data_IF_428273039087
#
_entry.id   IF_428273039087
#
_cell.length_a   1.000
_cell.length_b   1.000
_cell.length_c   1.000
_cell.angle_alpha   90.00
_cell.angle_beta   90.00
_cell.angle_gamma   90.00
#
_symmetry.space_group_name_H-M   'P 1'
#
loop_
_entity.id
_entity.type
_entity.pdbx_description
1 polymer ?
#
# COMPACT_ATOMS: atom_id res chain seq x y z
N UNK A 1 12.90 42.45 -20.72
CA UNK A 1 12.76 41.74 -20.26
C UNK A 1 12.61 40.91 -19.82
N UNK A 2 12.38 41.32 -19.95
CA UNK A 2 12.21 41.40 -19.64
C UNK A 2 11.99 40.02 -19.45
N UNK A 3 11.54 40.30 -19.80
CA UNK A 3 10.89 39.04 -19.47
C UNK A 3 10.61 38.40 -18.98
N UNK A 4 11.05 38.90 -19.64
CA UNK A 4 10.90 37.83 -19.36
C UNK A 4 9.93 36.82 -19.23
N UNK A 5 10.16 37.21 -19.88
CA UNK A 5 10.30 36.59 -19.09
C UNK A 5 9.53 35.97 -19.09
N UNK A 6 9.43 35.60 -19.14
CA UNK A 6 9.44 34.86 -18.49
C UNK A 6 8.59 34.37 -18.65
N UNK A 7 8.60 34.52 -19.06
CA UNK A 7 8.14 33.81 -18.92
C UNK A 7 8.14 32.76 -18.66
N UNK A 8 8.35 33.42 -19.01
CA UNK A 8 7.98 32.14 -18.03
C UNK A 8 7.02 30.96 -18.13
N UNK A 9 7.77 31.84 -18.36
CA UNK A 9 7.25 31.17 -17.98
C UNK A 9 6.76 30.11 -17.53
N UNK A 10 6.54 30.23 -18.23
CA UNK A 10 6.33 29.59 -17.85
C UNK A 10 5.52 28.71 -17.75
N UNK A 11 5.60 29.35 -17.60
CA UNK A 11 5.59 28.03 -17.41
C UNK A 11 5.29 26.85 -17.14
N UNK A 12 4.88 27.61 -17.53
CA UNK A 12 5.05 26.54 -16.80
C UNK A 12 4.31 25.83 -16.64
N UNK A 13 4.70 25.94 -16.98
CA UNK A 13 4.28 24.96 -16.38
C UNK A 13 3.62 24.54 -16.21
N UNK A 14 3.82 25.01 -16.73
CA UNK A 14 3.31 23.53 -16.49
C UNK A 14 3.01 23.47 -16.34
N UNK A 15 3.08 23.20 -16.41
CA UNK A 15 3.03 22.27 -15.43
C UNK A 15 2.42 21.47 -16.17
N UNK A 16 2.71 21.56 -16.09
CA UNK A 16 2.82 20.84 -16.05
C UNK A 16 2.22 20.03 -15.36
N UNK A 17 1.98 20.00 -15.68
CA UNK A 17 2.02 19.60 -15.23
C UNK A 17 1.56 19.03 -15.00
N UNK A 18 1.59 19.45 -15.17
CA UNK A 18 1.13 17.84 -15.04
C UNK A 18 1.02 17.36 -14.68
N UNK A 19 1.32 17.24 -15.01
CA UNK A 19 1.14 16.55 -14.46
C UNK A 19 0.58 15.78 -14.60
N UNK A 20 0.55 15.57 -14.45
CA UNK A 20 0.37 14.98 -13.89
C UNK A 20 0.20 13.69 -14.54
N UNK A 21 0.33 13.72 -13.64
CA UNK A 21 0.95 12.37 -13.75
C UNK A 21 -0.23 12.42 -13.19
N UNK A 22 -0.66 11.74 -12.94
CA UNK A 22 -1.63 11.50 -12.95
C UNK A 22 -1.33 10.34 -12.64
N UNK A 23 -0.82 9.96 -12.87
CA UNK A 23 -1.15 8.25 -12.59
C UNK A 23 -0.83 8.45 -11.46
N UNK A 24 -1.07 8.91 -10.53
CA UNK A 24 -0.60 8.95 -8.79
C UNK A 24 -1.73 8.86 -8.55
N UNK A 25 -2.78 7.99 -9.23
CA UNK A 25 -3.56 7.77 -8.15
C UNK A 25 -3.10 6.69 -7.31
N UNK A 26 -4.05 6.94 -6.18
CA UNK A 26 -3.25 6.22 -4.83
C UNK A 26 -4.07 5.24 -5.02
N UNK A 27 -3.95 3.59 -4.56
CA UNK A 27 -4.87 2.58 -4.06
C UNK A 27 -5.28 2.68 -2.81
N UNK A 28 -6.10 2.93 -2.79
CA UNK A 28 -6.71 2.53 -1.55
C UNK A 28 -7.08 1.56 -1.29
N UNK A 29 -6.17 0.70 0.24
CA UNK A 29 -6.20 -0.80 0.54
C UNK A 29 -7.94 -0.74 1.07
N UNK A 30 -8.58 -2.08 0.14
CA UNK A 30 -9.97 -2.44 0.39
C UNK A 30 -10.02 -3.01 2.00
N UNK A 31 -11.06 -2.34 2.66
CA UNK A 31 -11.14 -2.66 3.91
C UNK A 31 -11.10 -4.33 4.38
N UNK A 32 -10.53 -4.93 5.32
CA UNK A 32 -10.85 -6.60 5.56
C UNK A 32 -10.31 -6.40 6.85
N UNK A 33 -9.84 -8.13 7.15
CA UNK A 33 -9.73 -8.22 8.66
C UNK A 33 -9.02 -9.46 8.61
N UNK A 34 -8.25 -9.47 9.47
CA UNK A 34 -7.27 -10.98 9.82
C UNK A 34 -8.02 -11.96 10.18
N UNK A 35 -8.49 -12.85 9.81
CA UNK A 35 -9.63 -14.21 10.07
C UNK A 35 -8.90 -15.54 10.67
N UNK A 36 -7.25 -15.22 10.58
CA UNK A 36 -6.86 -16.34 10.82
C UNK A 36 -6.55 -15.86 12.76
N UNK A 37 -6.40 -16.79 13.19
CA UNK A 37 -6.58 -16.56 15.25
C UNK A 37 -4.85 -15.94 15.56
N UNK A 38 -4.20 -15.62 14.37
CA UNK A 38 -2.74 -15.14 14.89
C UNK A 38 -2.21 -15.90 13.36
N UNK A 39 -1.89 -14.07 13.18
CA UNK A 39 -0.72 -13.63 11.79
C UNK A 39 -0.19 -12.91 12.07
N UNK A 40 1.29 -13.46 11.47
CA UNK A 40 2.44 -12.59 12.09
C UNK A 40 2.21 -11.62 10.47
N UNK A 41 2.89 -10.60 10.97
CA UNK A 41 3.04 -9.35 9.71
C UNK A 41 4.44 -8.65 9.84
N UNK A 42 4.75 -8.82 9.00
CA UNK A 42 6.27 -8.92 8.55
C UNK A 42 6.76 -7.11 7.91
N UNK A 43 7.88 -6.99 8.01
CA UNK A 43 8.27 -5.62 7.47
C UNK A 43 8.27 -5.76 6.30
N UNK A 44 8.80 -6.68 5.23
CA UNK A 44 9.32 -6.55 3.95
C UNK A 44 9.42 -8.17 3.49
N UNK A 45 9.68 -8.40 2.16
CA UNK A 45 9.54 -9.67 1.79
C UNK A 45 10.85 -9.80 0.13
N UNK A 46 11.43 -10.92 0.67
CA UNK A 46 12.43 -11.34 0.17
C UNK A 46 11.97 -12.28 -0.89
N UNK A 47 12.68 -11.82 -2.19
CA UNK A 47 11.90 -13.75 -3.02
C UNK A 47 12.50 -14.60 -3.06
N UNK A 48 14.34 -14.91 -2.36
CA UNK A 48 14.98 -15.98 -2.28
C UNK A 48 14.86 -16.15 -0.57
N UNK A 49 14.57 -15.53 -0.27
CA UNK A 49 14.54 -16.33 1.80
C UNK A 49 13.10 -15.61 2.09
N UNK A 50 12.11 -15.27 1.50
CA UNK A 50 10.81 -14.85 1.94
C UNK A 50 10.47 -13.77 2.69
N UNK A 51 9.44 -13.42 3.46
CA UNK A 51 8.92 -12.40 4.86
C UNK A 51 10.50 -12.12 5.98
N UNK A 52 10.61 -10.88 6.06
CA UNK A 52 11.42 -10.85 7.04
C UNK A 52 11.25 -9.56 7.67
N UNK A 53 11.42 -9.76 8.54
CA UNK A 53 11.19 -8.24 9.90
C UNK A 53 9.81 -8.28 10.34
N UNK A 54 9.80 -9.41 10.65
CA UNK A 54 8.66 -9.14 11.94
C UNK A 54 8.13 -7.96 12.77
N UNK A 55 7.10 -7.28 12.53
CA UNK A 55 6.81 -6.33 13.30
C UNK A 55 5.93 -6.34 14.09
N UNK A 56 4.78 -7.39 14.37
CA UNK A 56 3.91 -7.89 14.91
C UNK A 56 3.38 -8.89 14.44
N UNK A 57 2.35 -9.71 15.43
CA UNK A 57 1.54 -10.67 15.50
C UNK A 57 -0.25 -9.87 15.59
N UNK A 58 -0.71 -10.21 14.27
CA UNK A 58 -1.99 -9.68 14.32
C UNK A 58 -3.35 -10.53 14.81
N UNK A 59 -4.05 -10.64 15.43
CA UNK A 59 -5.40 -10.97 16.23
C UNK A 59 -6.31 -10.99 15.54
N UNK A 60 -6.84 -11.98 15.39
CA UNK A 60 -8.50 -12.13 14.68
C UNK A 60 -8.82 -11.12 14.46
N UNK A 61 -9.56 -10.49 13.68
CA UNK A 61 -10.86 -9.04 13.49
C UNK A 61 -9.80 -7.96 13.62
N UNK A 62 -8.51 -7.92 13.64
CA UNK A 62 -7.60 -6.46 13.39
C UNK A 62 -7.81 -6.19 12.02
N UNK A 63 -8.17 -4.60 11.74
CA UNK A 63 -8.14 -3.81 10.63
C UNK A 63 -7.46 -4.11 9.98
N UNK A 64 -7.39 -4.72 8.64
CA UNK A 64 -6.60 -4.16 7.15
C UNK A 64 -6.87 -4.16 6.51
N UNK A 65 -5.97 -3.72 5.37
CA UNK A 65 -6.27 -3.68 4.08
C UNK A 65 -5.65 -4.42 2.81
N UNK A 66 -6.17 -4.77 1.89
CA UNK A 66 -5.65 -5.07 0.82
C UNK A 66 -6.00 -5.44 -0.46
N UNK A 67 -5.91 -4.32 -1.53
CA UNK A 67 -6.81 -4.68 -2.23
C UNK A 67 -6.56 -6.06 -3.70
N UNK A 68 -7.00 -6.87 -3.73
CA UNK A 68 -6.59 -8.32 -4.85
C UNK A 68 -6.51 -7.43 -5.78
N UNK A 69 -5.24 -7.62 -6.81
CA UNK A 69 -4.94 -7.40 -8.30
C UNK A 69 -4.08 -6.12 -8.68
N UNK A 70 -3.98 -5.22 -7.30
CA UNK A 70 -3.62 -3.82 -7.19
C UNK A 70 -2.34 -4.15 -5.94
N UNK A 71 -2.36 -4.76 -4.96
CA UNK A 71 -1.59 -4.75 -3.94
C UNK A 71 -0.89 -6.34 -4.31
N UNK A 72 0.22 -6.40 -4.36
CA UNK A 72 1.40 -7.49 -5.00
C UNK A 72 1.14 -8.80 -3.55
N UNK A 73 1.01 -10.00 -4.43
CA UNK A 73 1.36 -11.13 -3.84
C UNK A 73 2.37 -12.00 -4.12
N UNK A 74 3.61 -12.09 -2.80
CA UNK A 74 4.16 -13.06 -3.33
C UNK A 74 4.56 -14.07 -2.80
N UNK A 75 4.03 -15.55 -3.48
CA UNK A 75 4.17 -16.92 -2.76
C UNK A 75 3.09 -16.96 -1.96
N UNK A 76 1.75 -15.82 -1.63
CA UNK A 76 0.92 -16.32 -0.19
C UNK A 76 1.44 -15.38 0.54
N UNK A 77 2.50 -14.04 0.35
CA UNK A 77 2.53 -13.16 1.27
C UNK A 77 1.90 -11.47 0.54
N UNK A 78 1.19 -11.61 1.37
CA UNK A 78 -0.09 -9.81 0.63
C UNK A 78 0.83 -8.84 1.01
N UNK A 79 1.19 -7.98 0.40
CA UNK A 79 1.35 -6.36 1.03
C UNK A 79 0.00 -5.97 1.29
N UNK A 80 -0.10 -6.17 2.97
CA UNK A 80 -1.73 -5.31 3.35
C UNK A 80 -1.03 -3.91 4.36
N UNK A 81 -1.90 -3.50 4.39
CA UNK A 81 -2.02 -1.97 5.45
C UNK A 81 -2.21 -2.43 6.47
N UNK A 82 -2.14 -2.38 7.69
CA UNK A 82 -2.37 -2.82 9.03
C UNK A 82 -3.21 -1.29 9.64
N UNK A 83 -4.15 -0.97 9.48
CA UNK A 83 -4.87 0.09 10.28
C UNK A 83 -4.84 0.39 11.63
N UNK A 84 -4.43 -0.18 12.45
CA UNK A 84 -3.96 -0.58 13.68
C UNK A 84 -2.98 1.21 13.82
N UNK A 85 -1.74 0.81 13.59
CA UNK A 85 -0.74 2.06 13.60
C UNK A 85 -0.39 2.68 12.05
N UNK A 86 -1.31 2.13 11.24
CA UNK A 86 -1.26 2.60 10.00
C UNK A 86 -0.21 2.23 9.19
N UNK A 87 0.24 1.34 9.22
CA UNK A 87 1.88 0.71 8.44
C UNK A 87 1.58 -0.40 7.43
N UNK A 88 2.39 0.10 6.30
CA UNK A 88 2.41 -1.28 5.20
C UNK A 88 3.09 -2.59 5.71
N UNK A 89 2.88 -3.27 5.26
CA UNK A 89 3.68 -4.44 5.52
C UNK A 89 2.97 -6.01 5.06
N UNK A 90 3.45 -7.24 5.31
CA UNK A 90 3.17 -8.52 4.67
C UNK A 90 3.11 -9.66 5.33
N UNK A 91 1.70 -10.10 5.49
CA UNK A 91 0.83 -10.93 5.73
C UNK A 91 0.49 -12.45 5.06
N UNK A 92 0.09 -13.12 5.60
CA UNK A 92 -0.40 -14.12 4.73
C UNK A 92 -1.77 -14.23 3.95
N UNK A 93 -1.77 -14.15 2.66
CA UNK A 93 -3.14 -13.54 1.88
C UNK A 93 -4.23 -14.74 2.51
N UNK A 94 -4.14 -16.17 2.98
CA UNK A 94 -5.47 -16.72 2.99
C UNK A 94 -5.77 -15.97 4.35
N UNK A 95 -5.35 -15.15 5.16
CA UNK A 95 -5.05 -14.57 6.69
C UNK A 95 -5.96 -13.36 6.45
N UNK A 96 -6.52 -12.77 5.22
CA UNK A 96 -7.05 -11.78 4.83
C UNK A 96 -8.28 -12.16 4.45
N UNK A 97 -9.42 -11.48 5.08
CA UNK A 97 -11.04 -12.05 4.98
C UNK A 97 -11.73 -10.77 5.13
N UNK A 98 -12.84 -11.33 5.27
CA UNK A 98 -14.01 -10.19 5.46
C UNK A 98 -13.90 -9.04 5.14
N UNK A 99 -13.62 -8.98 3.78
CA UNK A 99 -13.95 -8.11 2.93
C UNK A 99 -14.53 -6.56 3.25
N UNK A 100 -14.86 -5.91 3.02
CA UNK A 100 -16.18 -4.86 3.18
C UNK A 100 -16.73 -4.74 4.43
N UNK A 101 -15.95 -5.37 5.42
CA UNK A 101 -16.89 -5.61 6.86
C UNK A 101 -16.60 -4.71 7.93
N UNK A 102 -16.04 -3.21 7.37
CA UNK A 102 -16.08 -2.53 8.36
C UNK A 102 -16.12 -1.16 7.74
#
# INVERSE_FOLDING_TARGET
>A
MRISTRIVASLVVVGALATASPAQAVVVPRHAINVCQSASFYDNYDSASGPYGLKRVLEYGNKVGHTPGAHPVYNGWAATFDFGPNDWGYMRIECIGGYDSW
#
